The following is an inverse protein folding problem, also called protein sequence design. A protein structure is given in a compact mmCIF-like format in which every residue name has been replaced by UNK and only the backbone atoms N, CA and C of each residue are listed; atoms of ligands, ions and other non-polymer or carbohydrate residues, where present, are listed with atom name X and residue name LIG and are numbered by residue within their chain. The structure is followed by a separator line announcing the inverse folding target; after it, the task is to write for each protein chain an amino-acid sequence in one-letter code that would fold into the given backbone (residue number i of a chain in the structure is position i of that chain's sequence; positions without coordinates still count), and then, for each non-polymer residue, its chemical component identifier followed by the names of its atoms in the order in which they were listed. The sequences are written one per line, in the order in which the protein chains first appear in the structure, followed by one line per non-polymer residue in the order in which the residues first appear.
data_IF_616398852793
#
_entry.id   IF_616398852793
#
_cell.length_a   1.000
_cell.length_b   1.000
_cell.length_c   1.000
_cell.angle_alpha   90.00
_cell.angle_beta   90.00
_cell.angle_gamma   90.00
#
_symmetry.space_group_name_H-M   'P 1'
#
loop_
_entity.id
_entity.type
_entity.pdbx_description
1 polymer ?
#
# COMPACT_ATOMS: atom_id res chain seq x y z
N UNK A 1 -0.41 -19.60 5.62
CA UNK A 1 0.26 -18.43 5.79
C UNK A 1 0.00 -17.45 5.98
N UNK A 2 0.00 -16.73 7.16
CA UNK A 2 -0.34 -14.80 7.19
C UNK A 2 -0.47 -14.25 5.27
N UNK A 3 -1.85 -13.71 5.41
CA UNK A 3 -1.81 -12.38 4.21
C UNK A 3 -1.45 -10.69 5.25
N UNK A 4 -0.79 -10.33 4.28
CA UNK A 4 -0.40 -9.08 4.69
C UNK A 4 -0.88 -7.76 3.82
N UNK A 5 -1.48 -6.82 4.44
CA UNK A 5 -1.80 -5.83 3.40
C UNK A 5 -0.83 -4.59 3.48
N UNK A 6 -0.83 -3.77 2.49
CA UNK A 6 -0.20 -2.18 2.97
C UNK A 6 -1.23 -1.42 3.58
N UNK A 7 -0.45 -0.70 4.70
CA UNK A 7 -1.19 0.89 5.41
C UNK A 7 -0.69 1.53 4.05
N UNK A 8 -1.61 2.13 3.11
CA UNK A 8 -1.05 3.01 2.37
C UNK A 8 -1.26 4.59 3.12
N UNK A 9 -2.34 4.71 4.28
CA UNK A 9 -2.39 6.04 4.63
C UNK A 9 -0.79 6.25 5.81
N UNK A 10 0.33 5.68 6.25
CA UNK A 10 1.44 4.87 6.63
C UNK A 10 2.69 4.75 5.79
N UNK A 11 2.25 3.67 4.80
CA UNK A 11 3.70 3.63 3.95
C UNK A 11 3.49 4.45 2.72
N UNK A 12 4.36 4.36 1.68
CA UNK A 12 4.91 4.76 0.46
C UNK A 12 4.04 6.59 0.20
N UNK A 13 4.74 7.12 1.54
CA UNK A 13 4.90 8.87 1.50
C UNK A 13 5.35 9.59 0.88
N UNK A 14 6.18 9.14 0.33
CA UNK A 14 6.87 9.72 -1.23
C UNK A 14 6.27 9.64 -2.30
N UNK A 15 5.02 9.03 -2.58
CA UNK A 15 4.29 9.23 -3.57
C UNK A 15 3.12 9.82 -3.13
N UNK A 16 2.50 10.07 -3.93
CA UNK A 16 0.90 10.83 -3.89
C UNK A 16 -0.08 10.12 -4.34
N UNK A 17 -0.49 9.73 -3.49
CA UNK A 17 -2.28 9.07 -2.81
C UNK A 17 -2.03 7.53 -4.16
N UNK A 18 -2.63 7.81 -4.86
CA UNK A 18 -3.03 7.06 -5.73
C UNK A 18 -1.75 6.26 -6.50
N UNK A 19 -0.33 7.16 -6.07
CA UNK A 19 0.58 6.37 -6.85
C UNK A 19 1.02 5.27 -5.98
N UNK A 20 0.77 5.15 -4.56
CA UNK A 20 1.01 4.53 -3.63
C UNK A 20 0.27 2.92 -3.68
N UNK A 21 -0.60 2.70 -4.50
CA UNK A 21 -1.24 1.55 -4.78
C UNK A 21 -0.02 0.64 -5.70
N UNK A 22 0.30 1.16 -6.82
CA UNK A 22 1.04 0.97 -7.74
C UNK A 22 2.33 0.39 -6.92
N UNK A 23 3.09 1.76 -5.85
CA UNK A 23 4.20 1.04 -5.34
C UNK A 23 4.08 -0.32 -4.64
N UNK A 24 2.66 -0.41 -3.51
CA UNK A 24 2.50 -1.54 -2.82
C UNK A 24 2.43 -2.85 -3.61
N UNK A 25 1.94 -2.61 -4.55
CA UNK A 25 1.39 -4.17 -5.87
C UNK A 25 3.40 -4.61 -6.33
N UNK A 26 4.17 -3.33 -6.41
CA UNK A 26 5.51 -3.35 -6.68
C UNK A 26 6.48 -4.16 -5.39
N UNK A 27 5.75 -4.04 -4.05
CA UNK A 27 6.22 -4.19 -2.95
C UNK A 27 6.16 -5.65 -3.26
N UNK A 28 5.32 -6.71 -3.49
CA UNK A 28 4.89 -7.43 -3.63
C UNK A 28 3.59 -7.32 -2.59
N UNK A 29 2.61 -6.48 -2.17
CA UNK A 29 1.65 -6.61 -1.26
C UNK A 29 0.53 -6.99 -2.07
N UNK A 30 -0.71 -7.88 -1.71
CA UNK A 30 -1.83 -8.49 -2.48
C UNK A 30 -3.07 -7.63 -1.63
N UNK A 31 -2.32 -6.79 -1.03
CA UNK A 31 -3.81 -6.27 -0.48
C UNK A 31 -3.35 -4.89 -0.10
N UNK A 32 -4.28 -3.74 -0.12
CA UNK A 32 -4.55 -2.51 0.60
C UNK A 32 -4.89 -2.41 1.50
N UNK A 33 -4.73 -1.19 2.58
CA UNK A 33 -5.70 -0.38 3.36
C UNK A 33 -5.36 0.73 3.88
N UNK A 34 -6.34 1.62 3.58
CA UNK A 34 -6.01 3.26 4.11
C UNK A 34 -7.46 3.75 4.89
N UNK A 35 -6.88 4.77 5.41
CA UNK A 35 -8.39 6.13 6.28
C UNK A 35 -8.90 6.55 4.82
N UNK A 36 -10.34 6.99 4.93
CA UNK A 36 -10.51 8.27 4.05
C UNK A 36 -11.04 9.19 4.96
#
# INVERSE_FOLDING_TARGET
MPRFSANLSMLFGEHEFLDRFDAAARAGFKGVEYIG
#
